data_IF_721789640129
#
_entry.id   IF_721789640129
#
_cell.length_a   1.000
_cell.length_b   1.000
_cell.length_c   1.000
_cell.angle_alpha   90.00
_cell.angle_beta   90.00
_cell.angle_gamma   90.00
#
_symmetry.space_group_name_H-M   'P 1'
#
loop_
_entity.id
_entity.type
_entity.pdbx_description
1 polymer ?
#
# COMPACT_ATOMS: atom_id res chain seq x y z
N UNK A 1 8.44 1.39 -1.74
CA UNK A 1 9.74 1.33 -2.68
C UNK A 1 9.68 2.91 -3.57
N UNK A 2 10.32 3.61 -2.84
CA UNK A 2 10.43 5.00 -3.97
C UNK A 2 11.02 4.89 -5.26
N UNK A 3 10.14 5.61 -6.32
CA UNK A 3 10.54 5.31 -8.29
C UNK A 3 10.97 6.34 -8.46
N UNK A 4 12.29 5.94 -9.32
CA UNK A 4 12.54 7.97 -9.92
C UNK A 4 11.52 8.19 -10.64
N UNK A 5 10.44 7.40 -11.44
CA UNK A 5 8.95 8.77 -11.43
C UNK A 5 8.66 9.35 -10.67
N UNK A 6 9.06 9.61 -9.08
CA UNK A 6 8.39 10.33 -8.09
C UNK A 6 7.11 9.76 -7.36
N UNK A 7 7.09 8.13 -7.74
CA UNK A 7 6.02 8.05 -7.10
C UNK A 7 6.61 6.69 -6.16
N UNK A 8 5.88 6.29 -5.13
CA UNK A 8 5.68 5.15 -4.10
C UNK A 8 5.27 3.83 -4.63
N UNK A 9 6.13 2.76 -4.52
CA UNK A 9 5.07 1.44 -4.90
C UNK A 9 5.34 0.46 -3.82
N UNK A 10 4.13 -0.11 -3.96
CA UNK A 10 4.11 -1.37 -2.53
C UNK A 10 3.15 -2.42 -2.66
N UNK A 11 2.94 -3.44 -1.66
CA UNK A 11 2.40 -4.68 -1.74
C UNK A 11 1.25 -4.58 -0.23
N UNK A 12 0.23 -5.30 -0.37
CA UNK A 12 -0.50 -5.51 0.96
C UNK A 12 -1.24 -6.42 0.93
N UNK A 13 -0.75 -7.19 1.91
CA UNK A 13 -1.61 -8.55 1.76
C UNK A 13 -2.14 -8.41 3.70
N UNK A 14 -3.66 -9.10 3.68
CA UNK A 14 -4.10 -8.63 4.66
C UNK A 14 -5.94 -9.16 4.81
N UNK A 15 -6.65 -9.37 5.68
CA UNK A 15 -7.97 -9.58 5.46
C UNK A 15 -8.41 -7.92 4.57
N UNK A 16 -9.88 -8.40 4.27
CA UNK A 16 -10.24 -7.49 3.34
C UNK A 16 -10.69 -6.02 3.97
N UNK A 17 -11.42 -5.96 5.31
CA UNK A 17 -11.05 -4.72 6.25
C UNK A 17 -10.00 -4.44 6.59
N UNK A 18 -8.88 -4.53 7.58
CA UNK A 18 -7.52 -3.86 7.16
C UNK A 18 -7.23 -3.79 5.98
N UNK A 19 -7.01 -4.84 5.01
CA UNK A 19 -7.21 -3.77 3.28
C UNK A 19 -7.72 -2.39 2.88
N UNK A 20 -8.71 -2.71 3.27
CA UNK A 20 -9.77 -1.44 2.87
C UNK A 20 -9.40 -0.39 3.88
N UNK A 21 -9.21 -0.39 5.02
CA UNK A 21 -8.63 0.68 5.62
C UNK A 21 -7.11 1.49 5.43
N UNK A 22 -6.27 0.53 5.18
CA UNK A 22 -5.22 0.51 4.21
C UNK A 22 -5.02 1.76 2.93
N UNK A 23 -5.64 0.88 2.19
CA UNK A 23 -6.50 1.72 1.03
C UNK A 23 -7.04 2.81 0.98
N UNK A 24 -7.94 3.37 2.57
CA UNK A 24 -8.48 4.70 2.29
C UNK A 24 -7.33 5.26 2.88
N UNK A 25 -6.56 4.85 3.65
CA UNK A 25 -5.40 5.48 3.96
C UNK A 25 -4.46 6.07 3.40
N UNK A 26 -4.40 5.25 2.48
CA UNK A 26 -3.13 5.55 0.98
C UNK A 26 -3.87 6.48 -0.07
N UNK A 27 -4.65 6.60 0.14
CA UNK A 27 -5.44 7.67 -1.00
C UNK A 27 -6.24 9.04 -0.19
N UNK A 28 -6.24 9.01 0.41
CA UNK A 28 -6.55 10.36 1.65
C UNK A 28 -5.64 11.12 2.62
N UNK A 29 -4.87 9.85 3.36
CA UNK A 29 -3.94 10.54 4.09
C UNK A 29 -2.41 10.46 4.24
N UNK A 30 -1.89 9.66 3.43
CA UNK A 30 -0.77 9.48 3.42
C UNK A 30 -0.06 9.55 4.45
N UNK A 31 1.18 9.77 4.99
CA UNK A 31 2.13 10.26 5.65
C UNK A 31 2.25 11.88 5.97
N UNK A 32 2.56 12.53 7.43
CA UNK A 32 2.46 14.07 7.37
C UNK A 32 2.99 14.72 6.79
N UNK A 33 4.22 14.60 6.14
CA UNK A 33 4.75 15.36 5.77
C UNK A 33 4.88 15.02 3.56
N UNK A 34 3.70 14.39 3.05
CA UNK A 34 3.21 13.92 1.63
C UNK A 34 1.45 14.44 1.36
N UNK A 35 1.73 14.72 -0.01
CA UNK A 35 0.69 15.23 -0.58
C UNK A 35 0.29 14.14 -1.37
N UNK A 36 -0.83 13.12 -1.04
CA UNK A 36 -1.45 12.53 -2.06
C UNK A 36 -2.05 12.83 -3.54
N UNK A 37 -1.29 13.04 -4.43
CA UNK A 37 -2.29 13.41 -5.92
C UNK A 37 -3.43 12.36 -6.21
N UNK A 38 -2.34 11.32 -6.30
CA UNK A 38 -3.40 9.85 -7.03
C UNK A 38 -3.08 8.27 -6.25
N UNK A 39 -4.08 8.03 -5.84
CA UNK A 39 -3.42 6.04 -5.50
C UNK A 39 -4.45 5.24 -6.13
N UNK A 40 -2.95 4.25 -6.88
CA UNK A 40 -4.08 3.60 -8.13
C UNK A 40 -3.83 2.26 -7.41
N UNK A 41 -4.80 1.49 -7.19
CA UNK A 41 -4.63 -0.10 -7.09
C UNK A 41 -5.32 -0.91 -7.53
N UNK A 42 -4.30 -2.42 -7.84
CA UNK A 42 -4.62 -3.53 -8.72
C UNK A 42 -6.09 -4.37 -8.18
N UNK A 43 -6.45 -5.06 -9.09
CA UNK A 43 -7.76 -5.98 -8.15
C UNK A 43 -6.76 -6.83 -7.20
N UNK A 44 -7.78 -7.37 -6.05
CA UNK A 44 -6.49 -7.84 -5.24
C UNK A 44 -6.93 -9.30 -5.84
N UNK A 45 -5.73 -10.08 -4.98
CA UNK A 45 -5.63 -11.78 -5.33
C UNK A 45 -5.98 -12.39 -3.47
N UNK A 46 -6.54 -13.12 -4.08
CA UNK A 46 -7.03 -14.31 -3.26
C UNK A 46 -5.27 -15.11 -2.65
N UNK A 47 -4.98 -15.25 -1.42
CA UNK A 47 -3.59 -16.08 -1.04
C UNK A 47 -4.24 -16.77 0.36
N UNK A 48 -3.51 -18.20 -0.14
CA UNK A 48 -3.56 -19.09 1.30
C UNK A 48 -2.81 -18.77 2.43
N UNK A 49 -1.77 -18.09 2.62
CA UNK A 49 -0.37 -17.12 2.84
C UNK A 49 0.04 -16.28 2.88
N UNK A 50 0.05 -15.66 3.88
CA UNK A 50 1.30 -14.40 3.78
C UNK A 50 2.76 -14.57 2.62
N UNK A 51 2.80 -13.86 2.19
CA UNK A 51 4.24 -14.27 1.31
C UNK A 51 5.19 -13.36 2.41
N UNK A 52 5.05 -12.62 3.31
CA UNK A 52 5.59 -11.47 4.33
C UNK A 52 5.47 -11.89 5.64
N UNK A 53 6.95 -11.84 6.20
CA UNK A 53 6.55 -12.12 7.26
C UNK A 53 5.85 -10.91 8.32
N UNK A 54 6.29 -9.84 7.86
CA UNK A 54 6.01 -8.62 8.54
C UNK A 54 5.81 -7.03 7.40
N UNK A 55 5.38 -6.32 7.83
CA UNK A 55 5.56 -4.69 6.92
C UNK A 55 7.08 -4.41 7.19
N UNK A 56 7.50 -4.43 5.41
CA UNK A 56 9.12 -3.52 5.54
C UNK A 56 9.49 -2.20 4.75
N UNK A 57 10.16 -1.99 4.74
CA UNK A 57 10.39 -0.52 3.90
C UNK A 57 11.32 -0.94 3.10
N UNK A 58 11.07 -0.63 2.24
CA UNK A 58 12.32 -1.32 0.99
C UNK A 58 12.99 0.59 0.65
N UNK A 59 14.16 0.42 0.86
CA UNK A 59 15.07 1.55 0.49
C UNK A 59 15.91 1.62 -1.04
#
# INVERSE_FOLDING_TARGET
MNTNGGTVKGQLEGDEKPMNEMKYWLQTKGSPSSRIEKAVFSVPKEITNYSFKDFSIRR
#
